data_IF_675768482186
#
_entry.id   IF_675768482186
#
_cell.length_a   1.000
_cell.length_b   1.000
_cell.length_c   1.000
_cell.angle_alpha   90.00
_cell.angle_beta   90.00
_cell.angle_gamma   90.00
#
_symmetry.space_group_name_H-M   'P 1'
#
loop_
_entity.id
_entity.type
_entity.pdbx_description
1 polymer ?
#
# COMPACT_ATOMS: atom_id res chain seq x y z
N UNK A 1 6.32 -8.76 -2.02
CA UNK A 1 5.28 -7.97 -1.29
C UNK A 1 5.25 -6.59 -1.96
N UNK A 2 6.92 -5.79 -1.67
CA UNK A 2 7.14 -4.51 -2.00
C UNK A 2 6.77 -4.21 -3.41
N UNK A 3 6.45 -5.01 -4.53
CA UNK A 3 6.22 -4.11 -5.92
C UNK A 3 5.27 -3.37 -5.71
N UNK A 4 3.73 -3.40 -4.86
CA UNK A 4 2.48 -2.39 -5.29
C UNK A 4 2.95 -1.51 -4.48
N UNK A 5 3.32 -1.63 -3.26
CA UNK A 5 4.05 -0.43 -2.47
C UNK A 5 5.21 0.32 -3.53
N UNK A 6 6.00 -0.42 -3.73
CA UNK A 6 6.73 0.59 -4.74
C UNK A 6 6.14 1.20 -5.88
N UNK A 7 4.54 0.59 -6.36
CA UNK A 7 3.77 1.99 -7.44
C UNK A 7 2.75 2.62 -6.49
N UNK A 8 3.18 2.67 -5.38
CA UNK A 8 2.56 3.77 -4.71
C UNK A 8 0.83 3.26 -3.17
N UNK A 9 0.76 1.87 -3.67
CA UNK A 9 0.18 1.27 -3.48
C UNK A 9 0.05 0.88 -1.93
N UNK A 10 -0.68 1.35 -0.47
CA UNK A 10 -1.11 1.03 0.46
C UNK A 10 -0.90 -0.23 0.89
N UNK A 11 0.21 -0.53 2.15
CA UNK A 11 0.49 -1.20 2.60
C UNK A 11 -1.11 -2.40 2.80
N UNK A 12 -1.98 -1.63 3.09
CA UNK A 12 -3.24 -2.55 3.34
C UNK A 12 -3.31 -3.11 2.02
N UNK A 13 -3.83 -1.95 1.21
CA UNK A 13 -4.40 -2.89 -0.88
C UNK A 13 -3.23 -3.41 -1.02
N UNK A 14 -2.31 -3.44 -0.61
CA UNK A 14 -0.87 -4.45 -1.37
C UNK A 14 -1.11 -5.47 -1.05
N UNK A 15 -0.75 -5.81 0.50
CA UNK A 15 -1.27 -6.86 1.44
C UNK A 15 -2.49 -7.90 0.77
N UNK A 16 -3.46 -7.19 0.82
CA UNK A 16 -5.27 -7.75 0.40
C UNK A 16 -4.91 -8.00 -1.07
N UNK A 17 -4.86 -7.59 -1.69
CA UNK A 17 -3.70 -8.10 -3.39
C UNK A 17 -2.97 -9.13 -3.44
N UNK A 18 -2.00 -9.49 -2.03
CA UNK A 18 -0.78 -10.78 -2.14
C UNK A 18 -1.92 -11.80 -1.62
N UNK A 19 -2.53 -11.64 -0.68
CA UNK A 19 -3.63 -12.58 0.05
C UNK A 19 -4.15 -13.37 -1.06
N UNK A 20 -4.98 -12.29 -1.93
CA UNK A 20 -6.07 -12.92 -2.67
C UNK A 20 -4.80 -13.68 -4.49
N UNK A 21 -3.72 -12.90 -4.67
CA UNK A 21 -3.20 -13.09 -5.75
C UNK A 21 -1.86 -13.95 -5.54
N UNK A 22 -1.46 -14.55 -6.93
CA UNK A 22 -0.36 -15.18 -6.77
C UNK A 22 0.71 -14.15 -6.91
N UNK A 23 1.95 -14.40 -6.43
CA UNK A 23 3.44 -13.31 -6.74
C UNK A 23 3.21 -13.20 -8.47
N UNK A 24 3.05 -14.36 -9.18
CA UNK A 24 3.47 -14.42 -10.36
C UNK A 24 2.24 -13.47 -11.12
N UNK A 25 1.33 -13.85 -10.75
CA UNK A 25 -0.05 -13.22 -11.52
C UNK A 25 0.43 -11.46 -10.88
N UNK A 26 0.58 -10.93 -9.78
CA UNK A 26 0.93 -9.60 -9.35
C UNK A 26 2.25 -9.30 -10.61
N UNK A 27 3.20 -9.83 -10.54
CA UNK A 27 4.26 -9.09 -11.55
C UNK A 27 4.08 -9.13 -13.03
N UNK A 28 3.06 -10.47 -13.21
CA UNK A 28 2.36 -9.92 -15.16
C UNK A 28 1.77 -8.68 -15.02
N UNK A 29 0.48 -8.59 -14.20
CA UNK A 29 -0.17 -7.37 -13.90
C UNK A 29 0.44 -6.26 -13.85
N UNK A 30 1.49 -5.77 -13.22
CA UNK A 30 2.12 -4.93 -13.15
C UNK A 30 3.27 -4.65 -14.25
N UNK A 31 3.60 -5.65 -15.44
CA UNK A 31 4.48 -5.26 -16.60
C UNK A 31 2.66 -4.95 -17.68
N UNK A 32 2.39 -4.82 -17.37
CA UNK A 32 1.13 -4.90 -18.25
C UNK A 32 0.65 -3.17 -17.69
N UNK A 33 0.48 -2.96 -16.61
CA UNK A 33 0.16 -1.43 -16.14
C UNK A 33 1.30 -0.35 -16.56
N UNK A 34 2.49 -1.02 -16.74
CA UNK A 34 3.76 0.04 -16.87
C UNK A 34 3.40 -0.18 -18.43
N UNK A 35 3.55 -0.99 -19.08
CA UNK A 35 2.92 -0.99 -20.69
C UNK A 35 1.64 0.10 -21.30
N UNK A 36 0.55 -0.34 -20.21
CA UNK A 36 -0.23 0.38 -20.90
C UNK A 36 -0.03 2.10 -20.40
N UNK A 37 0.56 2.76 -19.55
CA UNK A 37 0.85 4.13 -19.30
C UNK A 37 2.33 4.31 -20.01
N UNK A 38 3.16 2.79 -20.45
CA UNK A 38 4.26 3.90 -22.04
C UNK A 38 3.79 3.62 -23.08
N UNK A 39 2.18 3.03 -23.31
CA UNK A 39 1.58 3.65 -24.61
C UNK A 39 0.92 4.90 -24.83
N UNK A 40 0.97 5.28 -23.58
CA UNK A 40 0.75 6.88 -23.55
C UNK A 40 -0.46 7.25 -23.00
N UNK A 41 -1.11 6.08 -22.10
CA UNK A 41 -2.36 6.51 -21.65
C UNK A 41 -2.12 7.03 -20.10
N UNK A 42 -2.98 8.16 -19.98
CA UNK A 42 -3.15 8.71 -18.80
C UNK A 42 -3.89 9.03 -17.71
N UNK A 43 -3.97 7.77 -17.05
CA UNK A 43 -5.06 7.87 -16.49
C UNK A 43 -5.64 8.47 -14.66
N UNK A 44 -6.55 9.39 -14.94
CA UNK A 44 -6.59 9.73 -13.66
C UNK A 44 -6.57 9.48 -12.29
N UNK A 45 -6.76 8.24 -11.75
CA UNK A 45 -6.22 7.90 -10.66
C UNK A 45 -5.22 6.65 -11.46
N UNK A 46 -4.20 6.58 -11.16
CA UNK A 46 -2.88 5.85 -11.86
C UNK A 46 -2.95 4.39 -10.59
N UNK A 47 -3.49 4.71 -9.07
CA UNK A 47 -3.43 3.37 -8.45
C UNK A 47 -5.08 2.38 -8.20
N UNK A 48 -6.15 3.45 -8.96
CA UNK A 48 -7.50 2.82 -9.43
C UNK A 48 -7.12 1.66 -10.53
N UNK A 49 -6.24 2.75 -11.77
CA UNK A 49 -5.85 1.51 -12.50
C UNK A 49 -5.26 0.38 -12.51
N UNK A 50 -3.88 0.69 -11.26
CA UNK A 50 -3.04 -0.43 -11.24
C UNK A 50 -4.25 -1.40 -10.60
N UNK A 51 -4.97 -1.52 -9.77
CA UNK A 51 -5.64 -2.11 -9.26
C UNK A 51 -6.51 -2.78 -9.78
N UNK A 52 -7.15 -2.07 -10.83
CA UNK A 52 -8.46 -2.60 -11.21
C UNK A 52 -7.25 -4.11 -12.85
N UNK A 53 -6.44 -3.58 -13.10
CA UNK A 53 -5.33 -4.62 -13.97
C UNK A 53 -5.24 -5.72 -13.09
N UNK A 54 -4.74 -5.46 -11.91
CA UNK A 54 -4.62 -6.80 -11.02
C UNK A 54 -5.72 -7.91 -10.62
N UNK A 55 -7.02 -6.88 -10.79
CA UNK A 55 -7.96 -8.15 -10.38
C UNK A 55 -8.63 -8.33 -11.64
N UNK A 56 -8.19 -8.08 -12.84
CA UNK A 56 -9.17 -8.35 -14.17
C UNK A 56 -8.83 -9.29 -14.65
N UNK A 57 -9.76 -10.48 -14.02
CA UNK A 57 -10.03 -12.34 -14.38
C UNK A 57 -10.36 -12.38 -15.57
N UNK A 58 -11.04 -11.17 -16.18
CA UNK A 58 -11.74 -11.17 -17.69
C UNK A 58 -10.85 -11.18 -19.08
N UNK A 59 -9.82 -10.99 -18.90
CA UNK A 59 -8.83 -10.40 -20.03
C UNK A 59 -9.25 -9.21 -20.73
N UNK A 60 -9.54 -8.02 -19.71
CA UNK A 60 -9.58 -7.08 -20.59
C UNK A 60 -8.86 -6.04 -20.43
N UNK A 61 -7.60 -6.27 -19.93
CA UNK A 61 -6.20 -6.44 -20.06
C UNK A 61 -4.94 -7.08 -20.45
N UNK A 62 -5.48 -7.77 -21.70
CA UNK A 62 -4.72 -9.09 -22.04
C UNK A 62 -4.18 -9.22 -23.65
N UNK A 63 -4.79 -7.50 -24.02
CA UNK A 63 -4.19 -7.77 -25.33
C UNK A 63 -3.22 -6.31 -25.24
N UNK A 64 -2.34 -5.83 -26.06
CA UNK A 64 -1.82 -4.17 -26.59
C UNK A 64 -2.94 -4.20 -27.03
N UNK A 65 -3.78 -2.98 -26.40
CA UNK A 65 -5.06 -2.60 -27.15
C UNK A 65 -5.10 -1.02 -28.37
N UNK A 66 -4.40 -1.82 -29.49
CA UNK A 66 -4.68 -0.38 -30.19
C UNK A 66 -6.49 -0.29 -30.62
N UNK A 67 -6.56 0.85 -30.07
CA UNK A 67 -7.60 1.40 -30.12
C UNK A 67 -8.63 1.94 -29.53
N UNK A 68 -9.52 2.80 -29.20
CA UNK A 68 -10.86 3.26 -29.35
C UNK A 68 -12.05 3.36 -28.39
N UNK A 69 -12.17 4.63 -26.89
CA UNK A 69 -13.13 5.25 -26.44
C UNK A 69 -14.30 5.19 -25.97
N UNK A 70 -14.99 5.32 -24.63
CA UNK A 70 -14.84 6.82 -24.11
C UNK A 70 -14.32 6.94 -22.66
N UNK A 71 -13.53 7.89 -22.81
CA UNK A 71 -12.98 7.78 -21.58
C UNK A 71 -13.22 9.04 -19.86
N UNK A 72 -15.22 9.24 -19.77
CA UNK A 72 -15.37 9.32 -19.22
C UNK A 72 -16.19 8.83 -17.98
N UNK A 73 -16.85 7.47 -18.12
CA UNK A 73 -17.30 7.07 -17.63
C UNK A 73 -16.67 5.89 -16.60
N UNK A 74 -15.60 5.52 -17.26
CA UNK A 74 -14.66 4.84 -16.62
C UNK A 74 -14.34 5.55 -15.47
N UNK A 75 -13.63 6.38 -15.77
CA UNK A 75 -12.24 7.39 -14.78
C UNK A 75 -13.43 7.22 -13.43
N UNK A 76 -14.81 7.86 -13.80
CA UNK A 76 -15.54 8.29 -12.10
C UNK A 76 -15.69 6.78 -11.59
N UNK A 77 -15.86 5.87 -12.18
CA UNK A 77 -15.82 4.40 -11.63
C UNK A 77 -15.27 3.99 -11.35
N UNK A 78 -13.49 3.99 -11.54
CA UNK A 78 -12.58 3.36 -11.01
C UNK A 78 -11.57 4.91 -9.68
N UNK A 79 -12.72 5.65 -9.55
CA UNK A 79 -12.47 6.58 -8.53
C UNK A 79 -13.41 6.06 -7.47
N UNK A 80 -14.84 5.78 -7.74
CA UNK A 80 -15.72 5.57 -6.87
C UNK A 80 -14.97 3.89 -6.59
N UNK A 81 -14.65 2.81 -7.04
CA UNK A 81 -14.06 1.86 -6.51
C UNK A 81 -12.65 1.86 -5.99
N UNK A 82 -11.50 2.95 -6.15
CA UNK A 82 -10.41 2.85 -5.40
C UNK A 82 -11.18 3.68 -4.32
N UNK A 83 -11.97 4.84 -3.56
CA UNK A 83 -12.50 5.07 -2.77
C UNK A 83 -13.07 3.73 -2.37
N UNK A 84 -13.94 3.19 -3.06
CA UNK A 84 -14.66 1.90 -1.92
C UNK A 84 -13.85 0.94 -1.63
N UNK A 85 -12.71 0.69 -1.53
CA UNK A 85 -10.85 -0.17 -1.46
C UNK A 85 -10.68 0.52 -0.46
N UNK A 86 -10.08 1.77 -0.38
CA UNK A 86 -9.92 2.84 0.64
C UNK A 86 -10.83 2.81 1.99
N UNK A 87 -11.93 3.16 1.69
CA UNK A 87 -13.26 2.56 2.75
C UNK A 87 -13.16 1.19 3.71
N UNK A 88 -13.22 0.13 2.48
CA UNK A 88 -13.37 -1.46 3.30
C UNK A 88 -11.46 -1.64 3.71
N UNK A 89 -10.52 -1.30 2.91
CA UNK A 89 -9.43 -1.35 3.78
C UNK A 89 -9.69 -0.57 5.27
N UNK A 90 -10.28 0.84 5.47
CA UNK A 90 -10.51 1.47 6.62
C UNK A 90 -11.62 1.09 7.45
N UNK A 91 -12.11 0.30 6.81
CA UNK A 91 -13.35 -0.47 7.49
C UNK A 91 -12.63 -2.15 8.41
N UNK A 92 -11.66 -2.37 7.50
CA UNK A 92 -11.57 -3.88 7.69
C UNK A 92 -9.88 -3.32 8.91
N UNK A 93 -9.51 -2.57 8.42
CA UNK A 93 -8.71 -1.76 9.59
C UNK A 93 -9.17 -1.69 11.34
N UNK A 94 -10.79 -0.62 11.46
CA UNK A 94 -10.99 -0.28 12.25
C UNK A 94 -12.32 -1.71 12.98
N UNK A 95 -12.35 -2.63 12.17
CA UNK A 95 -12.88 -3.86 12.68
C UNK A 95 -11.78 -4.79 13.09
N UNK A 96 -10.34 -4.89 13.57
CA UNK A 96 -9.20 -4.97 13.68
C UNK A 96 -9.41 -5.17 15.12
N UNK A 97 -9.22 -5.99 15.95
CA UNK A 97 -8.68 -6.38 17.13
C UNK A 97 -7.20 -5.63 17.19
N UNK A 98 -7.48 -4.60 18.56
CA UNK A 98 -6.09 -3.71 18.87
C UNK A 98 -4.89 -4.20 18.70
N UNK A 99 -4.56 -5.91 18.99
CA UNK A 99 -3.08 -6.79 18.87
C UNK A 99 -2.77 -7.10 17.86
N UNK A 100 -4.50 -7.12 16.60
CA UNK A 100 -4.30 -7.34 15.25
C UNK A 100 -3.41 -5.89 14.15
N UNK A 101 -3.84 -4.91 14.99
CA UNK A 101 -3.11 -3.51 14.17
C UNK A 101 -2.01 -3.39 14.47
N UNK A 102 -1.88 -3.66 15.99
CA UNK A 102 -0.10 -3.57 16.13
C UNK A 102 0.65 -4.44 15.95
N UNK A 103 0.37 -5.83 15.33
CA UNK A 103 0.94 -6.62 14.33
C UNK A 103 1.14 -6.19 13.53
N UNK A 104 0.11 -5.88 12.64
CA UNK A 104 0.47 -4.94 11.43
C UNK A 104 0.99 -3.74 11.44
N UNK A 105 0.98 -3.33 12.12
CA UNK A 105 1.95 -2.06 12.04
C UNK A 105 3.12 -2.17 12.14
N UNK A 106 3.95 -3.22 12.83
CA UNK A 106 4.82 -4.21 13.32
C UNK A 106 5.50 -4.53 11.89
N UNK A 107 4.79 -5.33 11.70
CA UNK A 107 5.27 -5.75 10.10
C UNK A 107 5.49 -4.74 8.74
N UNK A 108 4.51 -3.97 8.67
CA UNK A 108 4.94 -2.32 7.69
C UNK A 108 6.32 -2.37 8.55
N UNK A 109 6.84 -1.47 9.70
CA UNK A 109 7.63 -1.13 10.11
C UNK A 109 9.55 -1.89 10.12
N UNK A 110 9.24 -3.24 9.91
CA UNK A 110 9.76 -4.32 9.49
C UNK A 110 10.33 -4.04 8.05
N UNK A 111 9.37 -4.51 7.13
CA UNK A 111 9.26 -4.22 5.56
C UNK A 111 9.63 -3.14 5.36
N UNK A 112 9.50 -1.90 6.24
CA UNK A 112 9.68 -0.41 5.03
C UNK A 112 10.97 0.08 6.07
N UNK A 113 11.45 -0.57 7.07
CA UNK A 113 12.72 -0.19 7.59
C UNK A 113 13.92 -1.01 7.40
N UNK A 114 13.70 -1.77 7.49
CA UNK A 114 14.62 -3.63 7.28
C UNK A 114 15.68 -3.20 7.99
N UNK A 115 16.66 -3.19 7.90
CA UNK A 115 18.26 -3.28 8.66
C UNK A 115 18.68 -1.40 9.30
N UNK A 116 17.31 -0.77 8.96
CA UNK A 116 17.64 0.93 9.78
C UNK A 116 16.99 0.36 10.90
N UNK A 117 16.23 -0.40 11.68
CA UNK A 117 15.20 -0.25 13.21
C UNK A 117 15.76 -1.96 13.58
N UNK A 118 16.34 -1.80 14.56
CA UNK A 118 17.03 -2.85 15.32
C UNK A 118 15.72 -3.65 15.77
N UNK A 119 16.14 -4.62 16.18
CA UNK A 119 15.16 -5.59 17.32
C UNK A 119 14.75 -5.22 18.67
N UNK A 120 15.29 -4.29 19.38
CA UNK A 120 15.08 -3.37 20.59
C UNK A 120 14.13 -2.28 20.02
N UNK A 121 14.49 -1.80 18.99
CA UNK A 121 13.95 -0.15 18.37
C UNK A 121 12.17 -0.91 17.50
N UNK A 122 12.27 -2.44 16.87
CA UNK A 122 11.07 -2.97 17.00
C UNK A 122 10.23 -3.35 18.40
N UNK A 123 10.38 -3.83 19.28
CA UNK A 123 9.95 -3.64 20.55
C UNK A 123 9.36 -2.45 21.30
N UNK A 124 10.54 -1.53 21.56
CA UNK A 124 10.08 -0.41 22.23
C UNK A 124 8.38 0.31 21.06
N UNK A 125 8.73 -0.04 19.50
CA UNK A 125 6.85 0.44 18.79
C UNK A 125 6.12 -0.48 19.22
N UNK A 126 6.17 -1.41 19.47
CA UNK A 126 5.37 -2.73 19.95
C UNK A 126 4.64 -2.11 21.71
N UNK A 127 5.90 -1.78 22.35
CA UNK A 127 5.33 -1.54 23.62
C UNK A 127 4.79 0.21 23.54
N UNK A 128 5.21 1.19 23.00
CA UNK A 128 4.39 2.60 22.80
C UNK A 128 3.27 2.19 22.23
N UNK A 129 2.93 1.73 20.89
CA UNK A 129 1.75 1.06 20.33
C UNK A 129 0.61 0.25 21.57
N UNK A 130 0.88 -0.55 22.69
CA UNK A 130 0.34 -1.32 23.47
C UNK A 130 -0.16 -0.43 24.84
N UNK A 131 0.92 0.54 25.06
CA UNK A 131 0.32 1.54 25.63
C UNK A 131 -0.56 2.70 25.59
N UNK A 132 -1.09 2.51 24.34
CA UNK A 132 -1.44 3.58 23.83
C UNK A 132 -0.73 5.49 23.60
N UNK A 133 0.69 5.08 23.17
CA UNK A 133 1.87 6.46 23.36
C UNK A 133 2.01 6.63 21.87
N UNK A 134 1.33 5.27 20.96
CA UNK A 134 1.55 5.40 19.34
C UNK A 134 0.25 5.06 18.87
N UNK A 135 -0.50 5.94 17.54
CA UNK A 135 -1.58 5.39 16.95
C UNK A 135 -1.24 3.99 16.21
N UNK A 136 -1.40 2.69 16.39
CA UNK A 136 -0.76 1.64 14.68
C UNK A 136 -1.11 2.03 13.73
N UNK A 137 -2.18 2.94 13.49
CA UNK A 137 -2.67 3.52 12.14
C UNK A 137 -2.06 4.15 11.56
N UNK A 138 -1.37 5.09 12.45
CA UNK A 138 -1.14 6.24 12.58
C UNK A 138 0.72 6.37 12.29
N UNK A 139 1.08 5.05 12.81
CA UNK A 139 2.48 4.72 12.54
C UNK A 139 2.42 4.04 11.09
N UNK A 140 1.80 3.62 10.58
CA UNK A 140 1.86 3.12 8.77
C UNK A 140 1.42 4.18 7.77
N UNK A 141 0.54 5.09 8.34
CA UNK A 141 0.72 6.22 7.53
C UNK A 141 1.69 7.07 7.45
N UNK A 142 2.24 7.35 8.32
CA UNK A 142 3.32 7.82 8.76
C UNK A 142 4.72 7.25 7.89
N UNK A 143 5.08 5.94 8.16
CA UNK A 143 6.06 5.12 7.73
C UNK A 143 5.74 4.83 6.20
N UNK A 144 4.51 5.02 5.60
CA UNK A 144 4.33 4.93 3.84
C UNK A 144 4.60 6.73 3.45
N UNK A 145 4.53 7.73 4.43
CA UNK A 145 4.56 8.51 3.74
C UNK A 145 5.95 9.13 3.49
N UNK A 146 6.97 8.70 4.77
CA UNK A 146 8.23 8.52 4.77
C UNK A 146 9.16 8.03 3.72
N UNK A 147 8.21 6.67 3.40
CA UNK A 147 8.95 5.88 2.50
C UNK A 147 8.67 6.66 1.02
N UNK A 148 7.67 6.97 0.54
CA UNK A 148 7.34 7.97 -0.57
C UNK A 148 8.11 9.15 -0.92
N UNK A 149 8.64 9.65 0.28
CA UNK A 149 9.32 11.31 0.15
C UNK A 149 10.35 10.86 0.47
N UNK A 150 10.87 9.47 0.50
CA UNK A 150 12.66 9.21 0.90
C UNK A 150 13.32 9.45 2.22
N UNK A 151 12.68 10.01 2.96
CA UNK A 151 12.60 10.32 4.51
C UNK A 151 12.53 9.49 5.98
N UNK A 152 12.81 8.18 5.32
CA UNK A 152 12.94 7.10 6.27
C UNK A 152 14.12 7.82 7.31
N UNK A 153 14.93 8.28 7.46
CA UNK A 153 15.49 8.42 8.35
C UNK A 153 15.52 9.58 9.31
N UNK A 154 14.83 10.65 8.93
CA UNK A 154 13.78 11.58 10.18
C UNK A 154 12.85 10.86 10.55
N UNK A 155 12.26 10.03 9.53
CA UNK A 155 11.42 9.26 10.56
C UNK A 155 11.90 8.39 11.84
N UNK A 156 13.09 7.72 11.88
CA UNK A 156 13.38 6.91 12.19
C UNK A 156 14.05 8.02 13.89
N UNK A 157 14.80 9.17 13.44
CA UNK A 157 15.32 9.79 14.35
C UNK A 157 14.27 10.63 15.38
N UNK A 158 12.99 11.13 14.68
CA UNK A 158 11.91 11.40 15.17
C UNK A 158 11.69 9.90 16.51
N UNK A 159 11.62 8.90 16.02
CA UNK A 159 10.95 7.62 16.97
C UNK A 159 11.79 7.77 17.93
N UNK A 160 13.53 7.42 17.92
CA UNK A 160 14.42 7.25 18.88
C UNK A 160 14.26 8.39 20.24
N UNK A 161 14.12 9.75 19.49
CA UNK A 161 14.16 10.63 20.65
C UNK A 161 12.73 10.74 21.53
N UNK A 162 11.56 9.70 21.11
CA UNK A 162 10.44 9.69 21.56
C UNK A 162 10.98 8.41 22.90
N UNK A 163 11.91 7.73 22.34
CA UNK A 163 12.33 6.26 23.51
C UNK A 163 13.13 6.80 24.70
N UNK A 164 12.56 6.75 26.57
CA UNK A 164 13.37 7.11 27.20
C UNK A 164 14.26 6.62 26.67
N UNK A 165 15.09 7.63 27.42
CA UNK A 165 16.92 7.34 27.50
C UNK A 165 17.25 6.24 28.65
#
# INVERSE_FOLDING_TARGET
MNLLMAEGLSFTSAYSLARRYSLGHIKERLERYRAILEAGYRPKNRLGLLVDVIRDETGKYERPTRTRRPAKRQAAQEEAEARRLEEEAAREWAEMPREAQIRRALQVAQLVLRSRISVGELEDLNRLMESGALEPRRVVEELKEALAQDRLEGWLERFRKMLPG
#
